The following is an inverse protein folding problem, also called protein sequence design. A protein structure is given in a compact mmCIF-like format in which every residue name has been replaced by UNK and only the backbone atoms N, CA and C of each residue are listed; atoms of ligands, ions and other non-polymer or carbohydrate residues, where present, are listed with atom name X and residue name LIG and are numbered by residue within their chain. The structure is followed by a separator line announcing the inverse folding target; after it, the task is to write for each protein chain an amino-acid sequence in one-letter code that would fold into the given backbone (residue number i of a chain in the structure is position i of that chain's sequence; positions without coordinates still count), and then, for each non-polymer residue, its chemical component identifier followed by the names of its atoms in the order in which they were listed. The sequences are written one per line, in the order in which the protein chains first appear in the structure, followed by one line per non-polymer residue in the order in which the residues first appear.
data_IF_734263806996
#
_entry.id   IF_734263806996
#
_cell.length_a   1.000
_cell.length_b   1.000
_cell.length_c   1.000
_cell.angle_alpha   90.00
_cell.angle_beta   90.00
_cell.angle_gamma   90.00
#
_symmetry.space_group_name_H-M   'P 1'
#
loop_
_entity.id
_entity.type
_entity.pdbx_description
1 polymer ?
#
# COMPACT_ATOMS: atom_id res chain seq x y z
N UNK A 1 2.92 -47.56 0.28
CA UNK A 1 1.76 -46.22 0.28
C UNK A 1 2.39 -45.81 1.37
N UNK A 2 2.37 -44.46 1.12
CA UNK A 2 3.22 -43.85 2.83
C UNK A 2 3.19 -44.08 4.24
N UNK A 3 3.94 -44.04 4.78
CA UNK A 3 3.73 -44.30 6.59
C UNK A 3 3.91 -42.56 6.66
N UNK A 4 2.10 -42.15 6.79
CA UNK A 4 2.48 -40.34 7.54
C UNK A 4 2.23 -40.38 9.09
N UNK A 5 3.91 -40.32 8.91
CA UNK A 5 3.95 -39.75 10.34
C UNK A 5 3.59 -38.45 10.99
N UNK A 6 2.57 -38.31 11.40
CA UNK A 6 2.13 -37.01 12.28
C UNK A 6 3.49 -37.07 13.63
N UNK A 7 3.92 -35.81 13.58
CA UNK A 7 4.66 -35.63 14.56
C UNK A 7 3.58 -35.37 16.19
N UNK A 8 3.88 -36.22 16.87
CA UNK A 8 3.54 -36.67 18.60
C UNK A 8 4.35 -35.03 19.13
N UNK A 9 3.45 -33.58 18.94
CA UNK A 9 4.36 -32.83 19.97
C UNK A 9 4.30 -33.48 21.20
N UNK A 10 5.40 -33.78 21.94
CA UNK A 10 5.82 -33.53 23.26
C UNK A 10 5.02 -32.43 24.45
N UNK A 11 4.12 -32.68 25.76
CA UNK A 11 3.57 -31.79 26.07
C UNK A 11 4.77 -30.80 26.66
N UNK A 12 6.13 -31.14 26.70
CA UNK A 12 7.68 -30.28 27.22
C UNK A 12 7.94 -29.34 26.21
N UNK A 13 7.69 -29.81 25.08
CA UNK A 13 7.41 -28.98 23.86
C UNK A 13 6.50 -28.05 23.67
N UNK A 14 5.70 -28.44 23.80
CA UNK A 14 4.15 -27.61 24.41
C UNK A 14 4.28 -26.55 25.33
N UNK A 15 4.96 -26.86 26.34
CA UNK A 15 5.43 -25.83 27.35
C UNK A 15 6.30 -24.49 27.28
N UNK A 16 7.65 -25.46 26.42
CA UNK A 16 8.57 -24.38 26.58
C UNK A 16 7.99 -23.54 24.97
N UNK A 17 7.10 -23.63 24.15
CA UNK A 17 6.61 -23.32 23.40
C UNK A 17 5.57 -21.62 23.73
N UNK A 18 5.03 -22.32 24.73
CA UNK A 18 4.21 -21.49 26.03
C UNK A 18 4.86 -20.15 26.50
N UNK A 19 5.63 -20.80 27.12
CA UNK A 19 6.78 -20.12 27.74
C UNK A 19 7.44 -19.38 27.26
N UNK A 20 8.46 -19.39 26.23
CA UNK A 20 8.71 -18.82 24.56
C UNK A 20 7.76 -17.68 24.44
N UNK A 21 6.73 -18.07 24.17
CA UNK A 21 5.49 -17.17 24.03
C UNK A 21 5.38 -15.93 25.02
N UNK A 22 5.17 -16.40 25.72
CA UNK A 22 4.87 -15.50 27.38
C UNK A 22 6.07 -14.45 27.45
N UNK A 23 7.74 -15.00 27.66
CA UNK A 23 8.29 -14.18 27.22
C UNK A 23 8.47 -13.49 25.64
N UNK A 24 7.95 -13.65 25.34
CA UNK A 24 7.66 -12.27 23.94
C UNK A 24 6.34 -12.00 23.90
N UNK A 25 6.47 -11.11 25.19
CA UNK A 25 5.39 -9.91 25.36
C UNK A 25 5.62 -8.81 24.53
N UNK A 26 5.07 -9.07 23.02
CA UNK A 26 5.00 -7.84 22.37
C UNK A 26 3.97 -6.69 23.17
N UNK A 27 5.08 -5.30 23.46
CA UNK A 27 4.53 -4.40 24.34
C UNK A 27 3.77 -3.69 23.60
N UNK A 28 2.54 -3.95 23.65
CA UNK A 28 1.62 -3.27 22.83
C UNK A 28 0.87 -1.63 23.57
N UNK A 29 1.15 -0.61 23.09
CA UNK A 29 1.21 0.39 23.61
C UNK A 29 -0.48 0.64 24.18
N UNK A 30 -0.07 1.36 25.66
CA UNK A 30 -1.70 1.12 25.92
C UNK A 30 -2.59 2.87 25.77
N UNK A 31 -3.07 3.20 26.85
CA UNK A 31 -4.57 4.78 26.52
C UNK A 31 -3.04 5.76 26.96
N UNK A 32 -1.88 5.62 27.12
CA UNK A 32 -1.26 6.78 27.18
C UNK A 32 -0.41 6.78 25.92
N UNK A 33 -0.47 6.03 25.03
CA UNK A 33 -0.06 6.28 23.60
C UNK A 33 -1.02 6.84 22.51
N UNK A 34 -2.24 6.19 22.70
CA UNK A 34 -3.70 6.81 22.18
C UNK A 34 -3.52 8.51 22.59
N UNK A 35 -3.67 8.77 23.86
CA UNK A 35 -3.68 10.28 24.07
C UNK A 35 -2.60 10.79 23.63
N UNK A 36 -1.28 10.45 23.44
CA UNK A 36 0.27 11.20 23.11
C UNK A 36 -0.22 11.35 21.46
N UNK A 37 -0.52 10.64 20.91
CA UNK A 37 -0.65 10.49 19.35
C UNK A 37 -1.54 11.80 19.03
N UNK A 38 -2.72 11.79 19.58
CA UNK A 38 -4.11 12.51 19.81
C UNK A 38 -3.53 14.29 19.84
N UNK A 39 -2.87 14.16 21.23
CA UNK A 39 -2.30 15.34 21.46
C UNK A 39 -1.01 16.22 20.64
N UNK A 40 0.23 15.62 19.87
CA UNK A 40 0.92 15.84 19.49
C UNK A 40 0.83 15.69 17.97
N UNK A 41 0.34 14.68 17.55
CA UNK A 41 0.51 14.31 15.98
C UNK A 41 -0.71 14.64 15.08
N UNK A 42 -1.84 14.35 15.87
CA UNK A 42 -3.49 14.64 15.76
C UNK A 42 -3.52 16.31 15.29
N UNK A 43 -2.62 17.18 16.35
CA UNK A 43 -2.73 18.56 16.85
C UNK A 43 -2.42 19.10 15.57
N UNK A 44 -0.78 18.97 15.28
CA UNK A 44 0.36 19.04 13.99
C UNK A 44 -0.91 18.79 12.92
N UNK A 45 -1.13 17.84 12.43
CA UNK A 45 -2.05 17.21 11.18
C UNK A 45 -2.90 17.98 10.71
N UNK A 46 -3.77 18.99 11.81
CA UNK A 46 -4.95 19.36 12.02
C UNK A 46 -4.87 20.61 11.29
N UNK A 47 -3.54 21.17 12.24
CA UNK A 47 -3.28 22.58 11.22
C UNK A 47 -2.55 22.86 9.67
N UNK A 48 -1.76 21.79 9.73
CA UNK A 48 -1.55 21.12 7.99
C UNK A 48 -2.74 21.13 7.28
N UNK A 49 -4.04 20.53 8.08
CA UNK A 49 -4.78 20.24 6.64
C UNK A 49 -5.94 21.17 6.63
N UNK A 50 -5.93 22.35 7.83
CA UNK A 50 -6.56 23.06 7.59
C UNK A 50 -5.66 24.17 6.84
N UNK A 51 -4.43 24.61 6.83
CA UNK A 51 -3.90 25.24 5.88
C UNK A 51 -4.45 25.04 4.11
N UNK A 52 -4.14 23.65 4.20
CA UNK A 52 -4.28 22.95 2.70
C UNK A 52 -5.58 23.41 1.56
N UNK A 53 -6.68 23.48 2.68
CA UNK A 53 -8.12 23.93 2.93
C UNK A 53 -8.74 22.43 2.65
N UNK A 54 -10.05 22.21 2.55
CA UNK A 54 -10.95 20.99 2.43
C UNK A 54 -10.98 20.45 0.80
N UNK A 55 -10.87 21.68 -0.17
CA UNK A 55 -10.73 21.12 -1.36
C UNK A 55 -9.10 20.24 -1.84
N UNK A 56 -8.87 20.67 -1.33
CA UNK A 56 -7.52 19.82 -1.79
C UNK A 56 -7.10 18.33 -0.82
N UNK A 57 -8.32 18.00 0.45
CA UNK A 57 -8.08 17.31 0.85
C UNK A 57 -7.53 15.30 0.20
N UNK A 58 -8.54 15.52 -0.94
CA UNK A 58 -8.50 13.90 -1.68
C UNK A 58 -7.44 14.30 -2.74
N UNK A 59 -6.42 15.39 -3.01
CA UNK A 59 -5.21 15.26 -3.75
C UNK A 59 -4.01 14.56 -3.07
N UNK A 60 -3.97 13.28 -3.34
CA UNK A 60 -2.78 12.89 -2.97
C UNK A 60 -1.00 13.61 -2.87
N UNK A 61 -1.00 14.17 -4.05
CA UNK A 61 0.24 15.06 -3.82
C UNK A 61 -0.20 16.11 -3.14
N UNK A 62 -1.12 16.62 -2.95
CA UNK A 62 -0.72 17.81 -1.48
C UNK A 62 -0.90 17.10 -0.51
N UNK A 63 -1.19 16.29 -0.10
CA UNK A 63 -1.26 15.79 1.43
C UNK A 63 -0.68 14.61 2.06
N UNK A 64 0.29 13.73 0.92
CA UNK A 64 1.41 13.15 0.88
C UNK A 64 2.68 13.29 2.00
N UNK A 65 2.46 14.42 2.08
CA UNK A 65 3.81 14.95 3.21
C UNK A 65 3.11 15.33 4.79
N UNK A 66 2.03 15.99 4.52
CA UNK A 66 1.06 15.84 6.27
C UNK A 66 0.33 14.58 6.84
N UNK A 67 0.40 13.97 5.59
CA UNK A 67 -0.26 12.46 6.24
C UNK A 67 1.19 11.46 6.93
N UNK A 68 2.26 11.75 5.83
CA UNK A 68 3.75 11.03 6.09
C UNK A 68 4.40 11.66 7.34
N UNK A 69 4.35 13.06 7.70
CA UNK A 69 4.45 13.76 8.76
C UNK A 69 3.74 13.10 10.26
N UNK A 70 2.76 12.90 10.11
CA UNK A 70 1.65 12.57 11.36
C UNK A 70 2.35 10.66 11.41
N UNK A 71 2.28 10.05 10.59
CA UNK A 71 2.63 8.51 10.23
C UNK A 71 4.45 8.66 11.00
N UNK A 72 5.04 9.36 10.62
CA UNK A 72 6.42 9.39 11.56
C UNK A 72 6.18 9.37 13.09
N UNK A 73 5.36 10.69 13.43
CA UNK A 73 4.75 11.52 14.69
C UNK A 73 4.27 9.85 15.35
N UNK A 74 3.58 9.25 15.41
CA UNK A 74 2.97 8.05 15.59
C UNK A 74 4.11 7.09 16.04
N UNK A 75 4.81 6.85 14.41
CA UNK A 75 5.97 5.75 15.34
C UNK A 75 7.02 6.68 15.64
N UNK A 76 7.91 7.19 15.93
CA UNK A 76 8.58 7.57 16.94
C UNK A 76 7.75 7.71 18.26
N UNK A 77 6.56 7.99 18.54
CA UNK A 77 5.84 8.13 19.77
C UNK A 77 5.84 6.64 20.57
N UNK A 78 5.67 5.87 19.13
CA UNK A 78 5.50 4.54 19.68
C UNK A 78 6.80 3.73 20.17
N UNK A 79 8.29 3.97 19.80
CA UNK A 79 9.81 4.09 19.98
C UNK A 79 10.13 4.47 20.89
N UNK A 80 9.42 5.85 21.40
CA UNK A 80 9.78 6.56 22.59
C UNK A 80 9.08 5.53 23.83
N UNK A 81 8.01 5.11 23.97
CA UNK A 81 7.32 4.80 24.48
C UNK A 81 7.86 3.30 24.52
N UNK A 82 8.68 2.22 23.85
CA UNK A 82 8.63 0.64 23.56
C UNK A 82 7.84 -0.29 23.33
N UNK A 83 7.01 0.94 22.61
CA UNK A 83 5.75 -0.27 21.85
C UNK A 83 6.03 -0.32 20.30
N UNK A 84 5.44 -1.35 19.87
CA UNK A 84 5.40 -2.05 18.63
C UNK A 84 4.67 -1.31 17.99
N UNK A 85 5.29 -0.74 16.49
CA UNK A 85 4.30 0.14 15.77
C UNK A 85 4.36 -1.02 14.12
N UNK A 86 3.37 -0.87 13.68
CA UNK A 86 1.89 -1.08 13.91
C UNK A 86 1.49 -1.77 15.07
N UNK A 87 0.06 -0.94 15.49
CA UNK A 87 -0.77 -1.28 16.73
C UNK A 87 -2.31 -1.52 16.58
N UNK A 88 -2.98 -2.13 17.22
CA UNK A 88 -4.66 -1.43 17.37
C UNK A 88 -4.92 0.02 17.53
N UNK A 89 -4.36 0.54 18.26
CA UNK A 89 -4.39 2.09 18.63
C UNK A 89 -4.15 2.52 17.74
N UNK A 90 -2.81 2.77 16.99
CA UNK A 90 -2.57 3.69 15.91
C UNK A 90 -3.97 3.32 14.31
N UNK A 91 -4.14 1.89 14.28
CA UNK A 91 -4.94 1.49 13.30
C UNK A 91 -6.51 2.41 13.74
N UNK A 92 -7.11 2.27 14.86
CA UNK A 92 -7.77 3.06 15.04
C UNK A 92 -7.91 4.44 14.48
N UNK A 93 -6.91 4.96 15.28
CA UNK A 93 -6.33 6.33 15.53
C UNK A 93 -6.26 6.52 14.01
N UNK A 94 -5.64 6.11 13.14
CA UNK A 94 -6.11 6.52 11.17
C UNK A 94 -7.17 6.06 10.79
N UNK A 95 -7.67 5.40 11.43
CA UNK A 95 -9.54 5.15 10.98
C UNK A 95 -10.29 6.15 11.25
N UNK A 96 -10.16 7.40 12.42
CA UNK A 96 -10.81 8.33 13.19
C UNK A 96 -10.58 9.42 11.80
N UNK A 97 -9.27 8.81 11.17
CA UNK A 97 -8.11 10.32 10.59
C UNK A 97 -8.88 10.28 9.13
N UNK A 98 -9.09 8.63 8.36
CA UNK A 98 -9.64 8.64 6.99
C UNK A 98 -11.00 9.17 6.79
N UNK A 99 -11.72 8.33 8.23
CA UNK A 99 -13.42 8.82 8.32
C UNK A 99 -14.01 10.57 8.60
N UNK A 100 -12.60 11.39 8.90
CA UNK A 100 -12.83 12.21 9.27
C UNK A 100 -12.38 13.12 8.05
N UNK A 101 -11.40 13.21 7.54
CA UNK A 101 -10.64 14.02 6.32
C UNK A 101 -10.65 13.55 4.75
N UNK A 102 -10.81 12.25 4.89
CA UNK A 102 -10.96 11.36 3.27
C UNK A 102 -12.07 10.51 3.15
N UNK A 103 -13.24 11.00 3.67
CA UNK A 103 -14.02 10.08 3.69
C UNK A 103 -15.14 10.31 2.26
N UNK A 104 -14.96 11.42 1.51
CA UNK A 104 -15.41 11.22 0.42
C UNK A 104 -14.58 10.98 -1.04
N UNK A 105 -13.17 11.19 -0.52
CA UNK A 105 -12.03 10.45 -1.58
C UNK A 105 -12.54 9.36 -2.28
N UNK A 106 -12.15 9.48 -3.85
CA UNK A 106 -12.07 7.90 -4.18
C UNK A 106 -11.11 7.01 -4.20
N UNK A 107 -10.97 5.47 -3.81
CA UNK A 107 -9.34 4.98 -3.84
C UNK A 107 -8.91 4.78 -5.39
N UNK A 108 -9.22 5.44 -6.22
CA UNK A 108 -9.47 5.38 -7.85
C UNK A 108 -7.78 5.90 -8.04
N UNK A 109 -6.98 6.76 -7.56
CA UNK A 109 -6.43 7.59 -7.70
C UNK A 109 -4.46 6.78 -7.23
N UNK A 110 -4.83 6.09 -6.13
CA UNK A 110 -3.59 5.26 -5.39
C UNK A 110 -3.51 3.61 -5.74
N UNK A 111 -4.54 2.74 -6.28
CA UNK A 111 -4.11 1.74 -6.95
C UNK A 111 -3.85 1.80 -7.94
N UNK A 112 -2.18 1.01 -8.30
CA UNK A 112 -1.04 0.68 -9.13
C UNK A 112 -2.15 -0.36 -9.86
N UNK A 113 -2.73 -0.05 -10.92
CA UNK A 113 -3.71 -0.90 -11.57
C UNK A 113 -3.66 -0.76 -13.10
N UNK A 114 -3.74 -1.79 -13.85
CA UNK A 114 -3.84 -2.34 -14.95
C UNK A 114 -5.45 -1.30 -15.65
N UNK A 115 -5.32 -0.17 -17.15
CA UNK A 115 -6.42 0.84 -17.68
C UNK A 115 -7.01 -0.65 -17.96
N UNK A 116 -8.37 -0.03 -18.10
CA UNK A 116 -9.04 -1.27 -18.39
C UNK A 116 -9.45 -1.76 -20.22
N UNK A 117 -9.20 -2.94 -19.87
CA UNK A 117 -8.82 -3.83 -21.36
C UNK A 117 -9.88 -2.64 -22.76
N UNK A 118 -10.75 -1.80 -22.98
CA UNK A 118 -11.10 -1.20 -23.72
C UNK A 118 -9.97 -0.07 -24.41
N UNK A 119 -9.29 0.45 -23.41
CA UNK A 119 -7.80 1.28 -23.74
C UNK A 119 -6.55 0.42 -23.67
N UNK A 120 -5.95 -0.69 -23.02
CA UNK A 120 -5.52 -1.28 -23.38
C UNK A 120 -5.38 -1.93 -24.66
N UNK A 121 -6.11 -2.99 -25.23
CA UNK A 121 -6.39 -3.59 -26.39
C UNK A 121 -5.79 -2.71 -27.43
N UNK A 122 -6.29 -1.87 -27.86
CA UNK A 122 -6.05 -0.80 -28.64
C UNK A 122 -4.55 -0.73 -29.01
N UNK A 123 -3.68 -0.32 -27.41
CA UNK A 123 -2.33 -0.07 -27.43
C UNK A 123 -1.65 -1.37 -27.61
N UNK A 124 -2.26 -2.18 -27.92
CA UNK A 124 -1.38 -3.50 -28.33
C UNK A 124 -1.53 -4.32 -29.86
N UNK A 125 -2.70 -3.85 -29.60
CA UNK A 125 -3.33 -4.36 -31.55
C UNK A 125 -2.91 -3.44 -32.65
N UNK A 126 -2.72 -2.51 -32.13
CA UNK A 126 -2.32 -1.19 -32.95
C UNK A 126 -0.89 -1.47 -33.49
N UNK A 127 0.01 -1.47 -32.43
CA UNK A 127 1.80 -1.71 -33.08
C UNK A 127 1.52 -3.06 -33.74
N UNK A 128 1.22 -4.00 -33.06
CA UNK A 128 0.89 -5.30 -34.11
C UNK A 128 0.77 -4.84 -35.31
N UNK A 129 -0.42 -4.26 -35.57
CA UNK A 129 -1.05 -4.73 -37.19
C UNK A 129 -0.12 -3.27 -37.62
N UNK A 130 0.69 -2.52 -37.22
CA UNK A 130 1.44 -1.70 -37.94
C UNK A 130 2.31 -2.31 -38.43
N UNK A 131 3.01 -3.09 -37.73
CA UNK A 131 4.68 -3.94 -37.65
C UNK A 131 4.30 -5.23 -39.00
N UNK A 132 2.92 -5.78 -39.08
CA UNK A 132 2.90 -6.42 -40.13
C UNK A 132 2.35 -6.09 -41.79
N UNK A 133 2.00 -4.82 -41.48
CA UNK A 133 1.83 -4.36 -42.04
C UNK A 133 2.86 -3.47 -43.01
N UNK A 134 3.81 -3.06 -42.14
CA UNK A 134 5.09 -2.85 -42.33
C UNK A 134 5.54 -3.99 -43.36
N UNK A 135 6.04 -4.74 -43.01
CA UNK A 135 6.85 -6.27 -43.31
C UNK A 135 5.89 -6.31 -44.75
N UNK A 136 4.60 -6.51 -44.17
CA UNK A 136 4.04 -6.87 -45.86
C UNK A 136 4.20 -5.58 -46.62
N UNK A 137 4.37 -4.27 -46.60
CA UNK A 137 4.95 -3.35 -47.60
C UNK A 137 6.50 -3.26 -47.84
N UNK A 138 7.39 -3.96 -47.04
CA UNK A 138 8.58 -3.92 -47.70
C UNK A 138 9.17 -5.17 -48.41
N UNK A 139 7.98 -6.32 -48.12
CA UNK A 139 8.05 -8.01 -48.75
C UNK A 139 7.57 -7.02 -50.39
N UNK A 140 6.69 -6.95 -50.26
CA UNK A 140 5.67 -6.45 -52.01
C UNK A 140 6.98 -5.37 -52.73
N UNK A 141 7.28 -4.67 -51.98
CA UNK A 141 8.58 -3.53 -52.18
C UNK A 141 9.99 -4.25 -52.85
N UNK A 142 9.93 -5.18 -52.29
CA UNK A 142 11.05 -5.97 -52.40
C UNK A 142 11.05 -6.70 -53.34
N UNK A 143 10.18 -7.89 -53.65
CA UNK A 143 9.51 -8.48 -54.81
C UNK A 143 9.11 -7.67 -56.19
N UNK A 144 8.49 -6.26 -56.13
CA UNK A 144 8.69 -5.68 -57.04
C UNK A 144 9.84 -5.15 -57.84
N UNK A 145 10.56 -4.95 -57.20
CA UNK A 145 12.01 -4.44 -57.34
C UNK A 145 12.94 -5.02 -58.21
N UNK A 146 12.53 -6.48 -57.70
CA UNK A 146 13.41 -7.65 -58.01
C UNK A 146 13.04 -8.17 -59.70
N UNK A 147 11.39 -7.94 -59.75
CA UNK A 147 10.57 -8.20 -61.10
C UNK A 147 10.86 -7.37 -61.90
N UNK A 148 11.57 -6.49 -61.94
CA UNK A 148 11.97 -5.21 -62.77
C UNK A 148 12.92 -5.67 -63.42
N UNK A 149 13.41 -6.53 -64.15
CA UNK A 149 14.73 -7.02 -64.74
C UNK A 149 13.83 -7.42 -66.07
#
# INVERSE_FOLDING_TARGET
MASETTPVLSKQVLLWLVVACQSVSVMACGGTYEYAIEEFCLGKFRLDMEELDQHHWCSWEDTVEPYGELTNCTYLIALKMDCFWPNRQVDEFFIRIHKHYFHDCSLSGRQLRDPPNHILGPFIVVPILVTLLMTALVVWRSKRSEGIV
#
